data_IF_754684294866
#
_entry.id   IF_754684294866
#
_cell.length_a   1.000
_cell.length_b   1.000
_cell.length_c   1.000
_cell.angle_alpha   90.00
_cell.angle_beta   90.00
_cell.angle_gamma   90.00
#
_symmetry.space_group_name_H-M   'P 1'
#
loop_
_entity.id
_entity.type
_entity.pdbx_description
1 polymer ?
#
# COMPACT_ATOMS: atom_id res chain seq x y z
N UNK A 1 -31.23 -4.38 -9.66
CA UNK A 1 -29.62 -5.49 -9.18
C UNK A 1 -29.96 -6.67 -9.36
N UNK A 2 -29.10 -7.40 -9.84
CA UNK A 2 -29.42 -8.86 -10.03
C UNK A 2 -29.12 -9.44 -8.79
N UNK A 3 -30.10 -10.29 -8.03
CA UNK A 3 -30.21 -11.00 -7.17
C UNK A 3 -29.67 -12.18 -7.60
N UNK A 4 -28.66 -13.31 -6.58
CA UNK A 4 -28.55 -14.56 -6.64
C UNK A 4 -29.38 -15.29 -5.73
N UNK A 5 -29.81 -16.46 -6.57
CA UNK A 5 -31.45 -17.31 -6.34
C UNK A 5 -30.91 -18.19 -4.76
N UNK A 6 -29.23 -17.94 -4.67
CA UNK A 6 -28.90 -19.02 -3.42
C UNK A 6 -27.73 -18.31 -2.87
N UNK A 7 -27.69 -17.51 -2.34
CA UNK A 7 -26.32 -16.72 -1.45
C UNK A 7 -24.93 -17.38 -0.95
N UNK A 8 -25.15 -18.64 -1.21
CA UNK A 8 -24.06 -19.67 -0.59
C UNK A 8 -23.13 -19.96 -1.48
N UNK A 9 -23.28 -20.18 -3.08
CA UNK A 9 -22.61 -21.53 -3.69
C UNK A 9 -22.25 -20.91 -4.90
N UNK A 10 -22.35 -19.47 -4.88
CA UNK A 10 -20.92 -18.95 -6.17
C UNK A 10 -21.00 -17.32 -5.61
N UNK A 11 -20.01 -16.70 -6.81
CA UNK A 11 -19.16 -15.42 -6.50
C UNK A 11 -19.64 -14.89 -7.92
N UNK A 12 -20.48 -13.67 -8.30
CA UNK A 12 -20.26 -12.78 -9.69
C UNK A 12 -19.22 -11.62 -9.23
N UNK A 13 -18.41 -11.57 -10.15
CA UNK A 13 -17.41 -10.35 -10.42
C UNK A 13 -18.21 -9.29 -11.38
N UNK A 14 -18.04 -7.85 -11.02
CA UNK A 14 -18.43 -7.20 -12.25
C UNK A 14 -17.08 -6.03 -12.21
N UNK A 15 -16.75 -5.80 -13.38
CA UNK A 15 -16.14 -4.44 -13.92
C UNK A 15 -16.70 -4.11 -15.26
N UNK A 16 -16.90 -2.63 -14.83
CA UNK A 16 -18.05 -1.90 -16.25
C UNK A 16 -18.40 -3.58 -17.01
N UNK A 17 -18.14 -3.63 -18.02
CA UNK A 17 -18.90 -4.53 -19.01
C UNK A 17 -18.61 -5.86 -18.80
N UNK A 18 -17.37 -6.27 -18.38
CA UNK A 18 -16.72 -7.65 -18.05
C UNK A 18 -17.08 -8.35 -16.79
N UNK A 19 -17.85 -9.64 -17.06
CA UNK A 19 -18.83 -10.23 -16.04
C UNK A 19 -17.85 -11.44 -15.74
N UNK A 20 -17.84 -12.02 -14.53
CA UNK A 20 -16.94 -13.24 -14.04
C UNK A 20 -17.89 -14.25 -13.26
N UNK A 21 -18.63 -14.95 -13.15
CA UNK A 21 -19.42 -16.08 -12.60
C UNK A 21 -18.38 -17.09 -11.92
N UNK A 22 -18.30 -17.61 -10.71
CA UNK A 22 -17.68 -18.48 -10.09
C UNK A 22 -18.71 -19.53 -9.11
N UNK A 23 -18.45 -20.58 -9.46
CA UNK A 23 -19.18 -21.54 -8.34
C UNK A 23 -18.48 -22.68 -8.28
N UNK A 24 -18.76 -23.41 -7.03
CA UNK A 24 -17.84 -24.70 -6.63
C UNK A 24 -18.38 -25.95 -7.10
N UNK A 25 -19.64 -25.84 -8.67
CA UNK A 25 -19.87 -27.36 -9.13
C UNK A 25 -19.93 -26.77 -10.54
N UNK A 26 -20.03 -27.67 -11.32
CA UNK A 26 -20.47 -27.10 -12.49
C UNK A 26 -21.81 -26.86 -13.23
N UNK A 27 -22.97 -27.56 -12.35
CA UNK A 27 -23.91 -27.43 -12.15
C UNK A 27 -24.56 -25.72 -11.85
N UNK A 28 -24.26 -25.48 -10.72
CA UNK A 28 -24.57 -24.38 -9.89
C UNK A 28 -24.14 -22.91 -10.65
N UNK A 29 -22.90 -23.11 -11.75
CA UNK A 29 -22.22 -22.42 -12.47
C UNK A 29 -23.02 -22.09 -13.62
N UNK A 30 -23.72 -23.10 -13.83
CA UNK A 30 -24.65 -23.03 -15.66
C UNK A 30 -25.71 -22.73 -14.82
N UNK A 31 -26.47 -22.98 -13.46
CA UNK A 31 -27.80 -22.32 -13.55
C UNK A 31 -27.78 -20.82 -13.39
N UNK A 32 -26.65 -20.72 -12.60
CA UNK A 32 -26.10 -19.21 -12.22
C UNK A 32 -26.20 -18.17 -13.88
N UNK A 33 -25.37 -18.86 -14.56
CA UNK A 33 -25.34 -18.30 -15.63
C UNK A 33 -26.43 -18.08 -17.16
N UNK A 34 -27.36 -19.14 -16.78
CA UNK A 34 -28.28 -18.93 -17.11
C UNK A 34 -29.72 -17.86 -16.52
N UNK A 35 -29.70 -17.93 -14.82
CA UNK A 35 -30.32 -16.94 -14.64
C UNK A 35 -29.63 -15.04 -14.96
N UNK A 36 -28.19 -15.45 -14.78
CA UNK A 36 -27.97 -14.01 -15.26
C UNK A 36 -27.70 -13.48 -16.89
N UNK A 37 -28.29 -14.59 -17.60
CA UNK A 37 -28.35 -13.84 -18.97
C UNK A 37 -29.87 -13.85 -19.12
N UNK A 38 -30.63 -14.01 -18.38
CA UNK A 38 -32.27 -14.28 -18.93
C UNK A 38 -32.32 -12.52 -17.95
N UNK A 39 -31.53 -12.30 -16.69
CA UNK A 39 -31.69 -11.13 -15.90
C UNK A 39 -31.17 -10.11 -17.21
N UNK A 40 -30.18 -10.00 -17.80
CA UNK A 40 -29.56 -9.40 -18.65
C UNK A 40 -30.55 -8.95 -19.85
N UNK A 41 -31.15 -9.98 -20.63
CA UNK A 41 -31.67 -9.75 -21.83
C UNK A 41 -32.98 -8.83 -21.38
N UNK A 42 -33.78 -9.09 -19.79
CA UNK A 42 -34.89 -8.43 -19.75
C UNK A 42 -34.54 -7.56 -19.49
N UNK A 43 -33.04 -6.79 -18.80
CA UNK A 43 -32.92 -5.82 -19.07
C UNK A 43 -31.93 -4.90 -20.17
N UNK A 44 -32.25 -5.37 -21.38
CA UNK A 44 -32.22 -4.94 -22.66
C UNK A 44 -30.77 -4.96 -23.32
N UNK A 45 -29.79 -5.39 -22.02
CA UNK A 45 -28.53 -5.85 -22.26
C UNK A 45 -28.06 -7.11 -23.04
N UNK A 46 -27.08 -6.81 -24.12
CA UNK A 46 -27.04 -7.82 -25.20
C UNK A 46 -24.89 -8.46 -24.80
N UNK A 47 -25.44 -10.03 -25.05
CA UNK A 47 -24.25 -10.83 -24.46
C UNK A 47 -23.43 -10.59 -26.01
N UNK A 48 -21.76 -11.06 -25.82
CA UNK A 48 -21.11 -11.50 -27.31
C UNK A 48 -20.79 -12.51 -27.30
N UNK A 49 -21.45 -13.78 -27.83
CA UNK A 49 -21.53 -14.70 -28.24
C UNK A 49 -20.35 -15.37 -28.23
N UNK A 50 -19.49 -14.63 -29.11
CA UNK A 50 -17.87 -15.38 -29.53
C UNK A 50 -17.12 -15.25 -28.71
N UNK A 51 -17.81 -13.82 -27.42
CA UNK A 51 -16.37 -13.29 -26.66
C UNK A 51 -17.16 -14.31 -25.28
N UNK A 52 -18.11 -14.91 -25.03
CA UNK A 52 -18.63 -15.77 -23.83
C UNK A 52 -17.76 -16.63 -23.78
N UNK A 53 -17.22 -17.03 -22.44
CA UNK A 53 -16.61 -18.41 -21.91
C UNK A 53 -17.48 -19.17 -20.82
N UNK A 54 -18.10 -19.82 -21.54
CA UNK A 54 -19.46 -20.52 -20.75
C UNK A 54 -18.66 -21.85 -20.30
N UNK A 55 -19.08 -22.44 -19.22
CA UNK A 55 -18.89 -23.81 -18.45
C UNK A 55 -17.44 -23.96 -19.06
N UNK A 56 -16.16 -23.14 -18.50
CA UNK A 56 -14.65 -23.44 -18.50
C UNK A 56 -14.24 -23.50 -17.22
N UNK A 57 -12.94 -24.08 -16.66
CA UNK A 57 -12.39 -24.72 -15.90
C UNK A 57 -11.11 -23.42 -15.85
N UNK A 58 -10.65 -23.09 -17.09
CA UNK A 58 -9.50 -21.92 -17.32
C UNK A 58 -10.56 -21.06 -18.19
N UNK A 59 -10.41 -19.82 -17.54
CA UNK A 59 -10.73 -18.84 -18.24
C UNK A 59 -10.25 -17.28 -17.99
N UNK A 60 -10.36 -16.22 -19.27
CA UNK A 60 -9.77 -14.97 -19.10
C UNK A 60 -10.34 -14.30 -19.06
N UNK A 61 -10.00 -13.35 -17.90
CA UNK A 61 -11.05 -12.15 -17.23
C UNK A 61 -10.16 -10.47 -16.61
N UNK A 62 -10.49 -10.01 -17.45
CA UNK A 62 -9.37 -8.42 -17.54
C UNK A 62 -7.95 -8.44 -17.97
N UNK A 63 -7.71 -9.28 -18.48
CA UNK A 63 -6.60 -9.73 -19.23
C UNK A 63 -5.38 -10.73 -18.60
N UNK A 64 -6.48 -11.09 -17.32
CA UNK A 64 -6.09 -12.60 -16.68
C UNK A 64 -6.37 -13.57 -16.86
N UNK A 65 -5.57 -14.72 -17.18
CA UNK A 65 -5.68 -16.23 -17.65
C UNK A 65 -6.40 -16.91 -15.53
N UNK A 66 -7.22 -17.46 -15.56
CA UNK A 66 -7.80 -17.62 -13.81
C UNK A 66 -8.20 -19.02 -14.15
N UNK A 67 -7.04 -19.97 -13.40
CA UNK A 67 -7.84 -21.41 -13.28
C UNK A 67 -7.20 -22.16 -12.43
N UNK A 68 -7.50 -22.80 -11.70
CA UNK A 68 -7.76 -23.90 -10.56
C UNK A 68 -7.42 -23.44 -9.26
N UNK A 69 -7.41 -22.18 -8.77
CA UNK A 69 -7.66 -20.91 -7.75
C UNK A 69 -6.40 -20.19 -8.18
N UNK A 70 -5.80 -20.07 -9.13
CA UNK A 70 -4.41 -19.55 -9.54
C UNK A 70 -4.58 -18.50 -10.43
N UNK A 71 -3.89 -17.24 -10.81
CA UNK A 71 -4.26 -15.99 -11.71
C UNK A 71 -2.27 -16.08 -12.04
N UNK A 72 -2.75 -16.01 -13.79
CA UNK A 72 -1.44 -15.62 -14.18
C UNK A 72 -2.00 -14.69 -15.50
N UNK A 73 -0.87 -13.94 -16.09
CA UNK A 73 -0.77 -12.49 -16.85
C UNK A 73 -1.36 -13.39 -18.25
N UNK A 74 -1.55 -12.85 -18.93
CA UNK A 74 -1.98 -13.09 -20.07
C UNK A 74 -1.10 -13.07 -20.99
N UNK A 75 -1.15 -14.35 -21.74
CA UNK A 75 -0.13 -14.27 -22.83
C UNK A 75 0.41 -12.88 -24.04
N UNK A 76 -0.91 -13.02 -24.79
CA UNK A 76 -1.09 -11.63 -25.52
C UNK A 76 -0.28 -10.22 -24.62
N UNK A 77 -0.62 -9.66 -23.81
CA UNK A 77 0.12 -8.52 -23.07
C UNK A 77 1.71 -8.66 -22.59
N UNK A 78 1.66 -10.28 -22.40
CA UNK A 78 3.02 -10.59 -21.73
C UNK A 78 4.28 -10.18 -22.73
N UNK A 79 3.56 -11.03 -24.59
CA UNK A 79 4.21 -10.99 -25.43
C UNK A 79 4.61 -9.25 -26.06
N UNK A 80 3.19 -8.29 -25.97
CA UNK A 80 3.63 -7.19 -26.02
C UNK A 80 4.12 -6.30 -25.65
N UNK A 81 4.49 -6.64 -24.11
CA UNK A 81 5.44 -5.73 -23.60
C UNK A 81 6.89 -6.36 -24.04
N UNK A 82 7.01 -7.69 -23.67
CA UNK A 82 8.42 -8.33 -24.58
C UNK A 82 8.76 -7.82 -25.73
N UNK A 83 7.87 -7.33 -26.78
CA UNK A 83 8.73 -6.69 -27.93
C UNK A 83 8.33 -4.91 -27.92
N UNK A 84 8.13 -4.57 -26.77
CA UNK A 84 9.03 -3.13 -26.42
C UNK A 84 10.54 -2.83 -26.82
N UNK A 85 10.78 -2.40 -28.05
CA UNK A 85 12.22 -1.51 -27.72
C UNK A 85 12.33 -0.88 -26.74
N UNK A 86 13.78 -0.63 -26.79
CA UNK A 86 14.21 0.42 -25.60
C UNK A 86 13.79 1.72 -26.00
N UNK A 87 13.35 2.42 -25.07
CA UNK A 87 13.16 4.25 -25.19
C UNK A 87 14.10 4.64 -25.77
N UNK A 88 13.65 5.33 -26.44
CA UNK A 88 14.34 6.40 -27.16
C UNK A 88 14.23 7.78 -26.07
N UNK A 89 12.85 8.06 -25.52
CA UNK A 89 12.11 9.34 -25.04
C UNK A 89 11.99 9.18 -23.72
N UNK A 90 11.80 10.41 -22.71
CA UNK A 90 10.65 10.23 -21.66
C UNK A 90 9.49 10.10 -21.76
N UNK A 91 8.96 9.77 -22.82
CA UNK A 91 7.74 9.98 -22.91
C UNK A 91 7.32 8.14 -23.40
N UNK A 92 8.25 7.42 -23.60
CA UNK A 92 8.19 6.04 -24.19
C UNK A 92 8.46 5.44 -23.03
N UNK A 93 9.82 6.08 -22.41
CA UNK A 93 9.81 5.14 -21.02
C UNK A 93 9.00 5.39 -19.99
N UNK A 94 7.71 6.44 -19.78
CA UNK A 94 6.60 6.21 -19.15
C UNK A 94 5.72 5.66 -19.47
N UNK A 95 5.27 5.38 -21.19
CA UNK A 95 4.47 4.41 -21.41
C UNK A 95 4.70 2.86 -21.19
N UNK A 96 6.65 2.60 -21.43
CA UNK A 96 6.56 1.75 -20.64
C UNK A 96 6.57 1.24 -18.93
N UNK A 97 6.53 1.82 -18.29
CA UNK A 97 6.66 1.84 -17.01
C UNK A 97 5.14 1.62 -16.18
N UNK A 98 4.57 2.17 -17.46
CA UNK A 98 2.38 2.22 -16.93
C UNK A 98 2.37 1.08 -17.60
N UNK A 99 2.96 0.36 -18.64
CA UNK A 99 2.40 -1.15 -18.99
C UNK A 99 2.68 -2.21 -17.79
N UNK A 100 4.15 -2.34 -17.70
CA UNK A 100 5.31 -3.23 -16.54
C UNK A 100 4.78 -2.83 -15.57
N UNK A 101 3.99 -1.51 -14.73
CA UNK A 101 3.30 -1.14 -13.54
C UNK A 101 2.20 -1.81 -13.29
N UNK A 102 1.34 -2.23 -14.60
CA UNK A 102 0.39 -3.34 -13.91
C UNK A 102 0.82 -4.82 -13.33
N UNK A 103 1.54 -4.88 -14.15
CA UNK A 103 1.98 -6.58 -13.92
C UNK A 103 3.23 -6.78 -12.55
N UNK A 104 2.93 -5.40 -11.62
CA UNK A 104 4.07 -5.66 -10.87
C UNK A 104 3.90 -6.51 -9.69
N UNK A 105 2.46 -6.69 -9.32
CA UNK A 105 2.61 -8.00 -8.74
C UNK A 105 2.49 -9.41 -8.74
N UNK A 106 3.58 -9.56 -9.73
CA UNK A 106 3.89 -10.97 -10.38
C UNK A 106 5.72 -10.78 -10.26
N UNK A 107 6.09 -9.53 -10.59
CA UNK A 107 7.70 -9.00 -10.77
C UNK A 107 7.94 -8.95 -9.17
N UNK A 108 8.97 -10.03 -8.67
CA UNK A 108 9.85 -10.18 -7.76
C UNK A 108 10.51 -8.89 -7.94
N UNK A 109 10.82 -8.16 -6.91
CA UNK A 109 11.68 -6.66 -6.50
C UNK A 109 11.36 -5.75 -6.96
N UNK A 110 10.62 -5.76 -7.94
CA UNK A 110 9.77 -4.69 -8.76
C UNK A 110 10.76 -3.27 -8.38
N UNK A 111 10.23 -2.93 -7.44
CA UNK A 111 10.83 -1.84 -7.08
C UNK A 111 12.11 -1.41 -7.08
N UNK A 112 13.04 -2.46 -7.14
CA UNK A 112 14.88 -2.43 -7.23
C UNK A 112 14.84 -2.28 -8.69
N UNK A 113 13.92 -2.77 -9.54
CA UNK A 113 14.40 -2.96 -11.29
C UNK A 113 13.56 -1.94 -12.15
N UNK A 114 12.46 -1.27 -11.31
CA UNK A 114 12.45 0.15 -12.06
C UNK A 114 12.76 1.38 -11.26
N UNK A 115 14.02 1.47 -10.28
CA UNK A 115 14.65 2.80 -9.38
C UNK A 115 15.17 3.48 -10.46
N UNK A 116 16.22 2.40 -11.27
CA UNK A 116 17.29 3.28 -11.96
C UNK A 116 16.33 4.20 -13.40
N UNK A 117 15.30 3.73 -13.75
CA UNK A 117 14.64 3.91 -14.73
C UNK A 117 13.52 5.73 -14.47
N UNK A 118 12.82 5.03 -13.15
CA UNK A 118 13.01 6.35 -12.78
C UNK A 118 13.28 6.98 -12.19
N UNK A 119 14.74 7.34 -11.88
CA UNK A 119 15.75 8.10 -11.54
C UNK A 119 15.87 8.95 -13.27
N UNK A 120 16.26 7.95 -14.39
CA UNK A 120 16.41 8.35 -15.40
C UNK A 120 15.17 9.42 -15.69
N UNK A 121 14.13 8.79 -15.53
CA UNK A 121 13.11 9.82 -15.84
C UNK A 121 13.22 11.45 -14.97
N UNK A 122 13.67 11.33 -13.60
CA UNK A 122 13.56 12.17 -13.35
C UNK A 122 14.91 13.60 -13.51
N UNK A 123 15.87 12.87 -14.23
CA UNK A 123 17.13 13.44 -14.29
C UNK A 123 16.71 14.28 -16.04
N UNK A 124 16.12 13.57 -16.95
CA UNK A 124 15.90 13.86 -17.92
C UNK A 124 15.26 15.32 -17.99
N UNK A 125 14.24 15.94 -17.42
CA UNK A 125 13.01 16.76 -16.88
C UNK A 125 12.52 16.88 -18.31
N UNK A 126 12.11 15.82 -18.85
CA UNK A 126 11.44 15.89 -20.19
C UNK A 126 12.02 16.85 -21.70
N UNK A 127 13.28 16.41 -21.63
CA UNK A 127 14.00 17.02 -22.80
C UNK A 127 14.64 15.52 -23.23
N UNK A 128 15.50 14.95 -22.60
CA UNK A 128 16.45 14.14 -23.41
C UNK A 128 16.72 12.82 -22.33
N UNK A 129 16.32 11.46 -22.66
CA UNK A 129 16.48 10.51 -22.25
C UNK A 129 18.55 9.91 -22.11
N UNK A 130 18.99 9.64 -21.12
CA UNK A 130 19.88 9.63 -20.74
C UNK A 130 19.96 8.13 -19.96
N UNK A 131 20.32 6.92 -21.08
CA UNK A 131 20.88 5.56 -20.57
C UNK A 131 22.13 5.13 -19.86
N UNK A 132 21.53 5.07 -18.72
CA UNK A 132 23.07 4.50 -17.92
C UNK A 132 23.21 2.89 -18.12
N UNK A 133 24.43 2.25 -17.64
CA UNK A 133 24.34 0.80 -17.74
C UNK A 133 23.42 -0.18 -16.98
N UNK A 134 22.79 0.80 -15.55
CA UNK A 134 21.82 0.14 -14.53
C UNK A 134 20.56 0.51 -15.49
N UNK A 135 20.28 1.19 -15.61
CA UNK A 135 19.13 1.39 -16.90
C UNK A 135 19.07 0.15 -18.00
N UNK A 136 19.86 0.12 -18.58
CA UNK A 136 19.93 -1.20 -19.67
C UNK A 136 19.56 -2.49 -18.89
N UNK A 137 20.25 -2.48 -18.02
CA UNK A 137 20.38 -4.17 -17.20
C UNK A 137 18.84 -3.77 -16.70
N UNK A 138 18.34 -2.98 -15.95
CA UNK A 138 16.99 -2.87 -15.47
C UNK A 138 16.04 -3.61 -16.50
N UNK A 139 15.83 -2.82 -17.74
CA UNK A 139 14.76 -2.82 -18.99
C UNK A 139 15.20 -4.63 -19.25
N UNK A 140 16.19 -4.95 -19.43
CA UNK A 140 16.15 -6.45 -19.66
C UNK A 140 16.00 -7.28 -18.67
N UNK A 141 16.28 -7.16 -17.32
CA UNK A 141 15.77 -7.84 -16.19
C UNK A 141 14.30 -7.98 -15.84
N UNK A 142 14.01 -6.67 -16.54
CA UNK A 142 12.24 -5.70 -16.39
C UNK A 142 11.30 -7.30 -17.24
N UNK A 143 12.08 -7.09 -18.29
CA UNK A 143 11.32 -8.06 -19.43
C UNK A 143 11.68 -9.73 -19.32
N UNK A 144 12.76 -9.95 -18.30
CA UNK A 144 13.06 -11.72 -18.48
C UNK A 144 12.14 -11.77 -17.02
N UNK A 145 11.86 -10.91 -16.24
CA UNK A 145 11.27 -11.10 -14.79
C UNK A 145 9.67 -11.46 -15.39
N UNK A 146 9.45 -10.86 -16.46
CA UNK A 146 8.18 -11.43 -17.04
C UNK A 146 7.71 -12.40 -17.97
N UNK A 147 8.93 -12.27 -18.59
CA UNK A 147 8.84 -13.80 -18.86
C UNK A 147 8.50 -15.63 -18.46
N UNK A 148 9.45 -15.10 -17.05
CA UNK A 148 9.46 -15.98 -15.95
C UNK A 148 8.32 -15.47 -14.42
N UNK A 149 7.69 -15.08 -15.14
CA UNK A 149 6.28 -14.42 -13.96
C UNK A 149 5.11 -15.80 -13.12
N UNK A 150 5.58 -15.98 -12.48
CA UNK A 150 4.91 -17.63 -12.08
C UNK A 150 2.94 -17.16 -11.95
N UNK A 151 2.57 -18.25 -11.68
CA UNK A 151 1.09 -18.34 -10.81
C UNK A 151 1.15 -17.87 -9.84
N UNK A 152 0.34 -16.54 -9.62
CA UNK A 152 -0.48 -16.68 -8.64
C UNK A 152 -1.53 -16.97 -7.73
N UNK A 153 -1.28 -17.61 -6.62
CA UNK A 153 -2.76 -17.59 -5.59
C UNK A 153 -4.11 -16.60 -5.86
N UNK A 154 -5.25 -16.76 -5.85
CA UNK A 154 -6.39 -16.30 -5.39
C UNK A 154 -5.83 -16.32 -3.64
N UNK A 155 -6.29 -15.50 -3.43
CA UNK A 155 -6.74 -14.86 -1.89
C UNK A 155 -7.91 -15.49 -1.50
N UNK A 156 -7.48 -16.40 -0.35
CA UNK A 156 -8.74 -16.81 0.75
C UNK A 156 -8.86 -16.27 1.97
N UNK A 157 -9.55 -16.11 2.06
CA UNK A 157 -9.82 -14.49 3.09
C UNK A 157 -9.90 -15.83 4.42
N UNK A 158 -10.50 -16.71 3.91
CA UNK A 158 -10.60 -18.20 5.07
C UNK A 158 -9.47 -18.55 5.98
N UNK A 159 -8.25 -18.14 5.53
CA UNK A 159 -6.87 -18.62 5.82
C UNK A 159 -6.08 -17.61 6.20
N UNK A 160 -5.17 -17.55 6.96
CA UNK A 160 -4.27 -16.96 7.92
C UNK A 160 -2.90 -16.29 6.10
N UNK A 161 -2.84 -15.05 6.48
CA UNK A 161 -1.95 -14.68 5.28
C UNK A 161 -0.10 -14.35 6.20
N UNK A 162 0.71 -14.77 5.35
CA UNK A 162 2.10 -14.81 5.57
C UNK A 162 2.58 -13.60 4.89
N UNK A 163 3.30 -12.45 5.26
CA UNK A 163 4.18 -11.66 4.51
C UNK A 163 5.58 -11.59 4.97
N UNK A 164 6.42 -12.08 3.73
CA UNK A 164 7.64 -11.91 4.21
C UNK A 164 8.67 -10.61 3.60
N UNK A 165 8.45 -9.59 4.45
CA UNK A 165 9.83 -8.37 4.39
C UNK A 165 10.73 -8.24 3.68
N UNK A 166 11.53 -7.71 2.86
CA UNK A 166 13.11 -7.30 3.25
C UNK A 166 13.42 -6.03 2.84
N UNK A 167 14.02 -5.55 3.35
CA UNK A 167 14.60 -3.62 3.06
C UNK A 167 16.01 -3.97 2.11
N UNK A 168 15.95 -3.09 1.08
CA UNK A 168 16.83 -3.08 0.57
C UNK A 168 16.80 -1.54 -0.22
N UNK A 169 17.89 -0.92 -0.27
CA UNK A 169 17.95 0.32 -1.31
C UNK A 169 16.89 1.33 -0.55
N UNK A 170 16.89 1.28 0.90
CA UNK A 170 14.78 2.15 0.83
C UNK A 170 14.21 1.73 0.08
N UNK A 171 14.18 0.74 0.46
CA UNK A 171 13.05 0.04 -0.61
C UNK A 171 12.59 -1.32 0.37
N UNK A 172 11.40 -0.97 0.80
CA UNK A 172 10.49 -2.61 1.32
C UNK A 172 9.70 -3.08 0.11
N UNK A 173 10.39 -4.66 0.36
CA UNK A 173 10.10 -5.73 -0.74
C UNK A 173 9.77 -6.81 -0.17
N UNK A 174 8.13 -7.10 -0.93
CA UNK A 174 7.38 -8.03 0.61
C UNK A 174 6.98 -9.25 -0.45
N UNK A 175 6.21 -10.47 -0.22
CA UNK A 175 6.21 -11.27 -0.72
C UNK A 175 4.87 -11.93 -0.21
N UNK A 176 3.65 -12.13 -0.53
CA UNK A 176 2.30 -12.11 0.49
C UNK A 176 2.27 -13.65 -0.12
N UNK A 177 2.03 -14.79 1.21
CA UNK A 177 1.81 -15.91 0.63
C UNK A 177 0.35 -16.61 1.40
N UNK A 178 0.48 -17.58 0.99
CA UNK A 178 -0.49 -18.51 1.91
C UNK A 178 -0.35 -19.96 1.78
N UNK A 179 -0.94 -20.55 2.95
CA UNK A 179 -0.72 -22.42 2.85
C UNK A 179 -1.90 -22.86 2.21
N UNK A 180 -2.47 -23.27 0.76
CA UNK A 180 -2.93 -24.27 0.40
C UNK A 180 -2.56 -25.48 0.66
N UNK A 181 -2.54 -25.75 2.05
CA UNK A 181 -2.08 -27.11 1.97
C UNK A 181 -0.21 -27.32 2.99
N UNK A 182 0.63 -27.98 1.95
CA UNK A 182 1.88 -28.44 2.64
C UNK A 182 2.66 -27.15 1.96
N UNK A 183 2.78 -26.34 1.02
CA UNK A 183 3.48 -25.52 0.44
C UNK A 183 2.79 -24.41 0.56
N UNK A 184 3.84 -23.18 0.19
CA UNK A 184 3.19 -21.57 -0.04
C UNK A 184 3.49 -21.20 -1.12
N UNK A 185 1.89 -21.04 -1.24
CA UNK A 185 1.95 -20.26 -3.01
C UNK A 185 1.87 -18.58 -2.27
N UNK A 186 2.58 -18.23 -3.49
CA UNK A 186 2.92 -16.25 -3.47
C UNK A 186 1.42 -16.07 -3.89
N UNK A 187 0.65 -15.12 -3.35
CA UNK A 187 -0.67 -14.30 -3.81
C UNK A 187 -0.13 -13.04 -4.79
N UNK A 188 1.03 -12.66 -4.49
CA UNK A 188 1.68 -11.24 -5.02
C UNK A 188 2.81 -11.19 -4.28
N UNK A 189 3.81 -9.89 -5.24
CA UNK A 189 4.90 -9.37 -5.02
C UNK A 189 5.03 -7.67 -4.58
N UNK A 190 5.19 -7.31 -3.60
CA UNK A 190 5.12 -6.21 -3.58
C UNK A 190 6.68 -5.41 -3.28
N UNK A 191 6.59 -3.96 -3.87
CA UNK A 191 7.58 -3.51 -3.39
C UNK A 191 7.12 -1.81 -3.05
N UNK A 192 7.83 -1.93 -2.09
CA UNK A 192 7.34 0.32 -2.33
C UNK A 192 8.91 0.90 -1.39
N UNK A 193 8.68 2.41 -1.52
CA UNK A 193 9.60 3.20 -1.78
C UNK A 193 9.34 3.85 -0.22
N UNK A 194 10.83 3.07 0.59
CA UNK A 194 9.90 3.84 2.50
C UNK A 194 10.28 5.38 2.00
N UNK A 195 9.28 6.31 1.87
CA UNK A 195 9.63 7.22 2.79
C UNK A 195 9.82 7.51 3.87
N UNK A 196 9.82 8.31 4.75
CA UNK A 196 9.88 8.81 6.20
C UNK A 196 8.84 8.29 7.15
N UNK A 197 7.87 7.23 6.50
CA UNK A 197 6.74 6.67 7.25
C UNK A 197 6.72 5.23 6.52
N UNK A 198 6.45 4.38 8.11
CA UNK A 198 6.20 2.85 7.38
C UNK A 198 4.95 2.49 7.99
N UNK A 199 4.63 1.32 7.67
CA UNK A 199 3.78 0.15 7.55
C UNK A 199 2.85 0.63 9.39
N UNK A 200 1.82 0.45 8.81
CA UNK A 200 0.80 -0.15 10.05
C UNK A 200 0.85 -1.40 10.12
N UNK A 201 0.96 -1.76 11.61
CA UNK A 201 0.71 -3.10 11.95
C UNK A 201 -1.11 -3.63 11.62
N UNK A 202 -1.17 -4.25 11.44
CA UNK A 202 -2.55 -5.03 11.52
C UNK A 202 -2.27 -6.14 12.07
N UNK A 203 -3.31 -6.42 13.04
CA UNK A 203 -3.66 -7.87 13.54
C UNK A 203 -3.87 -9.12 12.28
N UNK A 204 -4.46 -9.00 11.56
CA UNK A 204 -4.41 -9.48 10.52
C UNK A 204 -3.30 -10.13 9.69
N UNK A 205 -2.25 -9.51 9.69
CA UNK A 205 -0.71 -10.30 9.30
C UNK A 205 0.21 -10.39 10.19
N UNK A 206 0.72 -11.62 9.96
CA UNK A 206 2.11 -11.82 10.92
C UNK A 206 3.46 -11.80 9.74
N UNK A 207 4.15 -10.09 10.22
CA UNK A 207 5.56 -9.63 10.35
C UNK A 207 6.17 -10.88 10.58
N UNK A 208 6.88 -10.97 9.38
CA UNK A 208 8.03 -12.71 9.09
C UNK A 208 9.58 -12.02 8.62
N UNK A 209 10.75 -12.18 9.42
CA UNK A 209 11.96 -11.31 9.46
C UNK A 209 12.96 -12.53 8.77
N UNK A 210 13.94 -12.51 8.06
CA UNK A 210 14.34 -12.80 7.42
C UNK A 210 15.65 -13.26 7.05
N UNK A 211 16.73 -13.58 6.72
CA UNK A 211 18.15 -13.62 6.22
C UNK A 211 18.56 -13.21 4.66
N UNK A 212 17.14 -14.48 4.07
CA UNK A 212 17.21 -14.48 2.84
C UNK A 212 17.44 -13.41 1.91
N UNK A 213 18.07 -13.20 1.39
CA UNK A 213 18.51 -12.27 0.02
C UNK A 213 17.61 -12.60 -0.56
N UNK A 214 16.95 -13.41 -1.42
CA UNK A 214 16.33 -13.56 -2.38
C UNK A 214 14.85 -14.08 -1.89
N UNK A 215 13.90 -13.27 -2.24
CA UNK A 215 12.54 -13.81 -1.69
C UNK A 215 11.51 -14.69 -2.62
N UNK A 216 12.26 -15.28 -3.77
CA UNK A 216 11.97 -16.47 -4.66
C UNK A 216 12.65 -17.54 -3.38
N UNK A 217 13.36 -17.42 -3.17
CA UNK A 217 13.93 -18.67 -2.07
C UNK A 217 12.89 -19.43 -1.21
N UNK A 218 11.57 -17.82 -0.49
CA UNK A 218 11.05 -19.17 0.38
C UNK A 218 10.18 -19.67 0.30
N UNK A 219 10.07 -20.16 -1.50
CA UNK A 219 9.14 -21.13 -1.77
C UNK A 219 10.03 -22.45 -1.45
N UNK A 220 10.87 -22.26 -1.34
CA UNK A 220 12.02 -23.40 -1.41
C UNK A 220 12.11 -23.95 -0.23
N UNK A 221 12.11 -25.63 0.14
CA UNK A 221 12.21 -25.96 1.27
C UNK A 221 13.82 -25.80 2.56
N UNK A 222 14.64 -25.42 1.77
CA UNK A 222 16.00 -25.31 2.28
C UNK A 222 16.40 -23.84 3.26
N UNK A 223 16.91 -23.56 3.84
CA UNK A 223 17.14 -22.83 4.68
C UNK A 223 18.42 -21.78 4.61
N UNK A 224 19.02 -20.95 3.95
CA UNK A 224 20.50 -20.60 3.67
C UNK A 224 20.78 -19.75 5.00
N UNK A 225 21.66 -20.66 5.81
CA UNK A 225 22.49 -19.87 6.71
C UNK A 225 23.63 -18.64 6.67
N UNK A 226 22.91 -17.98 5.61
CA UNK A 226 23.72 -16.38 5.59
C UNK A 226 23.19 -15.14 6.95
N UNK A 227 24.38 -15.03 7.18
CA UNK A 227 24.22 -13.72 8.53
C UNK A 227 23.73 -12.45 7.99
N UNK A 228 23.02 -11.93 8.68
CA UNK A 228 22.44 -11.33 8.62
C UNK A 228 23.00 -9.84 8.61
N UNK A 229 23.13 -8.62 7.39
CA UNK A 229 23.97 -7.77 7.83
C UNK A 229 23.36 -6.75 8.65
N UNK A 230 22.38 -6.76 8.55
CA UNK A 230 21.25 -5.60 9.87
C UNK A 230 19.82 -6.53 9.93
N UNK A 231 19.71 -6.26 11.37
CA UNK A 231 18.40 -6.60 12.33
C UNK A 231 17.73 -5.95 11.88
N UNK A 232 15.94 -5.91 10.93
CA UNK A 232 14.91 -5.57 10.42
C UNK A 232 14.21 -5.05 11.70
N UNK A 233 14.51 -6.23 12.91
CA UNK A 233 13.45 -5.80 13.98
C UNK A 233 14.16 -4.64 14.83
N UNK A 234 15.46 -4.79 15.10
CA UNK A 234 16.33 -3.74 15.13
C UNK A 234 16.32 -2.25 14.93
N UNK A 235 16.27 -2.58 13.10
CA UNK A 235 16.51 -1.50 12.52
C UNK A 235 14.71 -0.92 12.36
N UNK A 236 13.89 -0.96 12.22
CA UNK A 236 12.42 -1.13 12.75
C UNK A 236 12.26 -0.46 14.20
N UNK A 237 12.75 -1.27 15.67
CA UNK A 237 13.01 -0.75 16.49
C UNK A 237 13.81 0.14 17.07
N UNK A 238 15.15 0.59 15.74
CA UNK A 238 16.14 1.81 16.36
C UNK A 238 14.99 3.09 15.34
N UNK A 239 14.23 2.96 14.07
CA UNK A 239 13.72 3.89 13.82
C UNK A 239 12.20 4.33 14.12
N UNK A 240 11.71 3.57 14.94
CA UNK A 240 10.67 3.10 15.51
C UNK A 240 10.24 3.26 16.95
N UNK A 241 11.51 3.08 17.59
CA UNK A 241 11.94 3.08 19.38
C UNK A 241 10.70 3.95 20.16
N UNK A 242 10.04 2.51 20.15
CA UNK A 242 8.95 3.06 20.86
C UNK A 242 9.04 3.68 22.35
N UNK A 243 8.85 5.00 22.09
CA UNK A 243 8.74 6.22 22.90
C UNK A 243 7.89 5.41 24.20
N UNK A 244 8.14 5.23 25.51
CA UNK A 244 7.87 4.35 26.96
C UNK A 244 7.45 5.66 27.26
N UNK A 245 7.53 6.95 26.80
CA UNK A 245 6.69 8.12 27.11
C UNK A 245 5.33 8.81 26.72
N UNK A 246 5.35 7.71 25.31
CA UNK A 246 4.07 8.39 24.82
C UNK A 246 3.49 7.43 24.53
N UNK A 247 2.11 7.56 25.24
CA UNK A 247 1.49 6.52 25.27
C UNK A 247 0.04 7.50 25.00
N UNK A 248 -1.28 6.34 24.41
CA UNK A 248 -2.34 6.78 24.10
C UNK A 248 -3.40 6.81 25.35
N UNK A 249 -2.86 6.45 26.05
CA UNK A 249 -3.68 6.72 27.57
C UNK A 249 -3.40 8.20 28.51
N UNK A 250 -4.39 8.88 28.74
CA UNK A 250 -3.82 9.93 29.60
C UNK A 250 -3.47 9.73 30.54
N UNK A 251 -2.49 11.07 31.36
CA UNK A 251 -2.07 10.55 32.47
C UNK A 251 -2.48 11.40 33.50
N UNK A 252 -3.10 10.73 34.61
CA UNK A 252 -4.07 10.45 35.55
C UNK A 252 -3.16 12.21 36.43
N UNK A 253 -1.66 12.43 36.58
CA UNK A 253 -1.47 13.72 37.03
C UNK A 253 -0.13 14.27 35.93
N UNK A 254 -1.18 15.00 35.28
CA UNK A 254 -0.55 16.05 34.08
C UNK A 254 0.06 17.38 34.77
N UNK A 255 1.28 17.61 34.41
CA UNK A 255 1.79 19.08 34.83
C UNK A 255 1.20 19.97 33.94
N UNK A 256 0.69 19.90 32.69
CA UNK A 256 -0.58 20.85 32.08
C UNK A 256 -1.29 19.78 30.63
N UNK A 257 -2.32 20.49 30.70
CA UNK A 257 -3.34 19.86 29.36
C UNK A 257 -4.27 20.86 28.43
N UNK A 258 -3.44 20.79 27.41
CA UNK A 258 -3.51 21.20 26.39
C UNK A 258 -4.62 20.80 24.86
N UNK A 259 -4.75 21.73 24.66
CA UNK A 259 -5.96 20.99 23.72
C UNK A 259 -5.19 21.85 21.85
N UNK A 260 -5.51 21.75 21.02
CA UNK A 260 -4.44 21.88 19.36
C UNK A 260 -5.54 21.80 18.39
N UNK A 261 -5.94 22.62 17.96
CA UNK A 261 -6.21 22.91 16.85
C UNK A 261 -5.53 23.76 15.16
N UNK A 262 -6.03 23.12 14.44
CA UNK A 262 -5.33 23.77 13.26
C UNK A 262 -6.72 23.88 11.67
N UNK A 263 -6.79 25.19 11.55
CA UNK A 263 -8.07 25.33 10.32
C UNK A 263 -7.41 26.08 9.17
N UNK A 264 -8.03 25.68 7.73
CA UNK A 264 -7.52 26.01 6.36
C UNK A 264 -8.88 26.55 6.22
N UNK A 265 -9.15 27.39 5.25
CA UNK A 265 -10.00 28.10 4.93
C UNK A 265 -9.87 29.24 3.46
N UNK A 266 -10.90 29.34 3.35
CA UNK A 266 -10.61 30.25 1.87
C UNK A 266 -12.13 31.62 2.36
N UNK A 267 -11.31 32.89 2.21
CA UNK A 267 -12.07 33.92 2.52
C UNK A 267 -11.35 34.72 1.60
N UNK A 268 -12.21 35.54 0.87
CA UNK A 268 -12.00 36.18 -0.44
C UNK A 268 -11.28 36.03 -1.46
N UNK A 269 -11.54 34.46 -2.00
CA UNK A 269 -10.58 34.20 -3.00
C UNK A 269 -8.74 34.03 -2.34
N UNK A 270 -8.27 33.82 -1.37
CA UNK A 270 -7.28 34.01 -0.71
C UNK A 270 -7.65 32.49 0.79
N UNK A 271 -6.80 31.84 0.20
CA UNK A 271 -6.79 30.58 1.34
C UNK A 271 -5.72 31.45 3.06
N UNK A 272 -6.36 30.87 3.89
CA UNK A 272 -5.95 31.86 5.04
C UNK A 272 -5.74 29.98 6.09
N UNK A 273 -4.71 30.05 7.01
CA UNK A 273 -4.58 28.96 7.77
C UNK A 273 -4.44 29.64 9.00
N UNK A 274 -4.35 28.78 9.85
CA UNK A 274 -4.35 29.70 11.62
C UNK A 274 -4.22 27.98 12.56
N UNK A 275 -3.38 28.21 13.47
CA UNK A 275 -3.63 27.32 14.60
C UNK A 275 -3.49 28.34 15.89
N UNK A 276 -4.21 27.25 17.18
CA UNK A 276 -4.46 27.48 18.76
C UNK A 276 -3.64 26.41 19.34
N UNK A 277 -3.45 26.79 20.40
CA UNK A 277 -3.11 25.94 21.41
C UNK A 277 -3.41 26.54 22.57
N UNK A 278 -4.54 25.71 23.14
CA UNK A 278 -5.25 26.17 24.44
C UNK A 278 -5.21 25.27 25.67
N UNK A 279 -5.35 25.81 26.70
CA UNK A 279 -6.24 24.91 28.14
C UNK A 279 -7.35 25.30 28.27
N UNK A 280 -8.48 24.58 29.21
CA UNK A 280 -9.71 24.13 29.58
C UNK A 280 -10.44 26.01 29.49
N UNK A 281 -9.43 26.83 29.86
CA UNK A 281 -10.03 28.18 30.22
C UNK A 281 -9.16 29.44 29.45
N UNK A 282 -8.27 29.38 29.38
CA UNK A 282 -7.35 30.51 28.26
C UNK A 282 -6.81 29.69 26.89
N UNK A 283 -6.29 30.98 25.75
CA UNK A 283 -5.53 30.47 24.68
C UNK A 283 -4.77 30.52 25.34
N UNK A 284 -3.30 29.61 25.42
CA UNK A 284 -1.94 29.82 25.39
C UNK A 284 -1.40 30.66 23.86
N UNK A 285 -1.55 30.15 23.03
CA UNK A 285 -1.04 30.56 22.21
C UNK A 285 -1.98 30.58 20.24
N UNK A 286 -1.96 31.50 19.67
CA UNK A 286 -2.67 31.11 18.24
C UNK A 286 -1.73 32.06 17.44
N UNK A 287 -1.93 31.61 16.03
CA UNK A 287 -1.34 32.66 15.03
C UNK A 287 -1.91 32.36 13.32
N UNK A 288 -1.77 32.96 12.92
CA UNK A 288 -1.79 33.11 11.40
C UNK A 288 -0.36 32.44 10.37
N UNK A 289 -1.07 30.96 9.60
CA UNK A 289 -0.15 30.70 8.95
C UNK A 289 0.34 30.74 7.38
N UNK A 290 1.02 30.82 6.68
CA UNK A 290 1.48 30.86 5.31
C UNK A 290 0.20 30.86 4.58
N UNK A 291 -0.30 31.38 3.69
CA UNK A 291 -1.77 31.57 2.71
C UNK A 291 -1.61 30.03 2.12
N UNK A 292 -0.71 29.09 1.62
CA UNK A 292 -0.84 28.04 1.09
C UNK A 292 -0.37 26.91 2.24
N UNK A 293 -1.00 26.83 3.00
CA UNK A 293 -0.26 26.02 4.56
C UNK A 293 -1.88 25.00 4.59
N UNK A 294 -2.08 23.74 4.43
CA UNK A 294 -3.48 22.81 4.55
C UNK A 294 -3.85 22.75 5.82
N UNK A 295 -5.07 22.08 5.78
CA UNK A 295 -5.53 22.01 7.04
C UNK A 295 -4.81 21.19 8.27
N UNK A 296 -4.20 20.07 7.73
CA UNK A 296 -3.71 18.80 7.72
C UNK A 296 -2.37 19.34 8.03
N UNK A 297 -1.68 20.44 7.61
CA UNK A 297 -0.77 20.97 7.84
C UNK A 297 -0.20 22.13 9.14
N UNK A 298 -1.92 22.83 9.10
CA UNK A 298 -2.04 23.82 10.52
C UNK A 298 -1.98 22.75 11.83
N UNK A 299 -2.29 21.43 11.70
CA UNK A 299 -3.10 20.80 12.52
C UNK A 299 -1.58 20.47 13.27
N UNK A 300 -0.43 19.92 12.30
CA UNK A 300 0.84 19.09 13.02
C UNK A 300 1.44 21.13 13.55
N UNK A 301 1.04 21.99 12.87
CA UNK A 301 1.99 23.12 13.20
C UNK A 301 1.38 23.52 14.92
N UNK A 302 -0.19 23.61 15.49
CA UNK A 302 -0.52 23.89 16.23
C UNK A 302 0.40 22.56 17.41
N UNK A 303 0.02 20.99 16.99
CA UNK A 303 0.59 20.01 17.39
C UNK A 303 2.51 20.41 18.48
N UNK A 304 3.10 21.07 17.30
CA UNK A 304 4.20 20.91 17.53
C UNK A 304 4.18 22.37 18.29
N UNK A 305 3.77 23.34 18.65
CA UNK A 305 3.68 24.77 19.57
C UNK A 305 3.55 24.01 20.89
N UNK A 306 2.21 23.41 20.72
CA UNK A 306 2.15 22.60 22.40
C UNK A 306 3.21 21.70 23.08
N UNK A 307 3.96 21.06 21.70
CA UNK A 307 4.64 20.55 22.25
C UNK A 307 6.09 21.26 23.18
N UNK A 308 6.27 22.11 22.47
CA UNK A 308 7.22 23.11 22.46
C UNK A 308 7.12 24.24 24.05
N UNK A 309 5.78 24.23 24.02
CA UNK A 309 5.68 24.83 25.65
C UNK A 309 5.52 24.24 26.87
N UNK A 310 5.11 22.17 26.17
CA UNK A 310 5.57 20.90 27.13
C UNK A 310 6.66 21.12 27.62
N UNK A 311 7.76 21.54 27.18
CA UNK A 311 9.01 21.17 27.38
C UNK A 311 9.40 20.94 28.77
N UNK A 312 9.79 20.01 28.97
CA UNK A 312 10.57 19.19 30.33
C UNK A 312 9.08 18.98 30.98
N UNK A 313 7.94 19.09 30.91
CA UNK A 313 6.87 18.32 31.48
C UNK A 313 6.11 17.00 31.29
N UNK A 314 4.92 16.51 32.61
CA UNK A 314 3.66 15.69 31.72
C UNK A 314 2.85 15.99 31.51
N UNK A 315 2.36 15.79 29.69
CA UNK A 315 1.85 16.75 29.11
C UNK A 315 0.35 15.74 28.61
N UNK A 316 -0.63 16.24 28.57
CA UNK A 316 -1.71 15.81 27.98
C UNK A 316 -2.09 16.48 27.07
N UNK A 317 -1.81 15.91 25.39
CA UNK A 317 -2.26 17.35 24.61
C UNK A 317 -3.33 16.23 23.66
N UNK A 318 -4.37 17.04 23.59
CA UNK A 318 -6.09 17.21 22.94
C UNK A 318 -5.70 17.73 21.62
N UNK A 319 -6.09 16.77 20.72
CA UNK A 319 -5.96 17.07 19.46
C UNK A 319 -7.61 16.28 18.53
N UNK A 320 -8.13 16.94 17.51
CA UNK A 320 -9.04 16.56 16.67
C UNK A 320 -8.94 15.67 15.57
N UNK A 321 -7.88 16.09 15.26
CA UNK A 321 -6.88 15.67 14.17
C UNK A 321 -6.63 14.13 13.97
N UNK A 322 -7.39 13.15 13.26
CA UNK A 322 -6.49 11.79 13.10
C UNK A 322 -5.43 11.66 12.72
N UNK A 323 -5.16 12.57 11.98
CA UNK A 323 -3.89 12.35 11.01
C UNK A 323 -2.88 12.98 11.81
N UNK A 324 -2.91 14.08 12.26
CA UNK A 324 -1.85 14.77 13.79
C UNK A 324 -1.45 13.66 14.63
N UNK A 325 -2.76 13.07 15.43
CA UNK A 325 -1.93 11.91 16.09
C UNK A 325 -1.41 10.42 15.40
N UNK A 326 -2.13 10.22 14.64
CA UNK A 326 -1.11 9.59 13.86
C UNK A 326 0.37 9.48 13.74
N UNK A 327 0.80 10.81 13.14
CA UNK A 327 1.93 11.04 12.64
C UNK A 327 2.60 11.49 14.03
N UNK A 328 1.87 11.67 15.17
CA UNK A 328 3.18 11.34 16.36
C UNK A 328 3.14 10.02 16.69
N UNK A 329 2.16 9.16 16.42
CA UNK A 329 2.20 7.67 17.20
C UNK A 329 3.29 7.39 16.46
N UNK A 330 3.50 7.59 15.10
CA UNK A 330 4.55 6.95 14.13
C UNK A 330 5.76 7.41 13.64
N UNK A 331 5.79 8.86 14.07
CA UNK A 331 7.48 9.18 13.89
C UNK A 331 7.64 10.04 14.89
N UNK A 332 6.88 10.29 16.44
CA UNK A 332 7.82 10.88 17.52
C UNK A 332 9.26 10.59 17.80
N UNK A 333 9.26 9.28 17.65
CA UNK A 333 10.66 8.38 17.83
C UNK A 333 11.52 9.74 17.13
N UNK A 334 11.98 9.97 16.01
CA UNK A 334 13.16 10.44 15.10
C UNK A 334 13.33 11.67 15.83
N UNK A 335 12.30 12.75 15.94
CA UNK A 335 12.72 14.40 16.39
C UNK A 335 13.40 14.45 17.55
N UNK A 336 13.78 13.39 18.37
CA UNK A 336 13.74 13.80 19.64
C UNK A 336 15.25 13.40 20.03
N UNK A 337 16.37 13.07 19.32
CA UNK A 337 17.93 12.89 18.81
C UNK A 337 18.51 14.32 19.49
N UNK A 338 17.98 15.70 19.60
CA UNK A 338 18.59 16.96 19.96
C UNK A 338 18.43 17.73 21.27
N UNK A 339 17.27 17.19 21.96
CA UNK A 339 16.46 17.79 23.04
C UNK A 339 15.87 16.97 24.07
N UNK A 340 15.94 17.19 25.79
CA UNK A 340 15.75 16.04 26.63
C UNK A 340 13.63 16.28 27.01
N UNK A 341 13.55 14.97 27.23
CA UNK A 341 12.42 14.00 28.10
C UNK A 341 11.11 15.18 28.56
N UNK A 342 10.04 14.60 27.55
CA UNK A 342 8.78 14.54 27.87
C UNK A 342 7.60 13.85 27.71
N UNK A 343 6.95 13.19 28.88
CA UNK A 343 5.75 12.13 28.81
C UNK A 343 4.56 12.77 27.80
N UNK A 344 3.58 12.66 26.88
CA UNK A 344 2.68 12.54 25.93
C UNK A 344 1.39 11.43 25.93
N UNK A 345 0.39 12.16 25.87
CA UNK A 345 -0.69 11.49 26.00
C UNK A 345 -2.16 12.13 25.47
N UNK A 346 -3.06 11.04 24.11
CA UNK A 346 -4.30 11.89 24.18
C UNK A 346 -5.48 10.99 23.84
N UNK A 347 -6.76 11.52 24.30
CA UNK A 347 -8.20 11.33 24.08
C UNK A 347 -9.02 11.99 22.76
N UNK A 348 -9.98 11.01 22.35
CA UNK A 348 -10.87 12.26 21.59
C UNK A 348 -12.35 11.68 22.31
N UNK A 349 -13.19 12.86 22.31
CA UNK A 349 -14.78 12.63 22.72
C UNK A 349 -15.45 13.04 21.56
N UNK A 350 -16.54 12.51 20.88
CA UNK A 350 -16.90 13.38 19.57
C UNK A 350 -18.28 14.77 20.37
N UNK A 351 -18.15 15.54 20.33
CA UNK A 351 -19.42 16.55 20.93
C UNK A 351 -20.07 15.41 19.31
N UNK A 352 -21.55 15.38 19.70
CA UNK A 352 -22.73 15.51 18.67
C UNK A 352 -23.20 16.42 17.83
#
# INVERSE_FOLDING_TARGET
MWKKQNPGEGILLQYVDDILIAAGSKETCFEMAISLLNFLGQGGYRVSRNKAQIGKEAVVYLGFEISQGQRQLGNKRREAICQIPEPNSPKELRAFLGMIGWCRLWILNYGLHVKPLYEALKESKDQYLIWTPECHKSFKELKKALTMAPALGLPDLTKPFELFVHERQHLALGVLAQWPGSWKRPVGYFSKQLGNVVLLERDDVELKTTAIVNPAMFLSTENPTEKLEHDCLLTIEQVYSSRPDLTDEPLKDPDLELFTDGSSFVQEGRRMARYAVVTTDKVLESGTLPANTSAQKAELVALKQALRMAEGKRVNIWTDSKYAFGMIHAHGARSYLERKRTVISPRITNKT
#
